data_IF_350856875488
#
_entry.id   IF_350856875488
#
_cell.length_a   1.000
_cell.length_b   1.000
_cell.length_c   1.000
_cell.angle_alpha   90.00
_cell.angle_beta   90.00
_cell.angle_gamma   90.00
#
_symmetry.space_group_name_H-M   'P 1'
#
loop_
_entity.id
_entity.type
_entity.pdbx_description
1 polymer ?
#
# COMPACT_ATOMS: atom_id res chain seq x y z
N UNK A 1 -42.79 -49.94 5.04
CA UNK A 1 -42.21 -50.33 6.24
C UNK A 1 -42.81 -50.07 7.07
N UNK A 2 -43.33 -50.63 8.38
CA UNK A 2 -44.14 -49.97 9.63
C UNK A 2 -43.68 -48.96 9.82
N UNK A 3 -44.56 -48.12 10.71
CA UNK A 3 -44.31 -47.14 10.59
C UNK A 3 -43.32 -46.31 12.40
N UNK A 4 -43.67 -47.71 13.02
CA UNK A 4 -42.13 -47.29 14.40
C UNK A 4 -40.84 -47.84 13.86
N UNK A 5 -41.15 -48.74 12.47
CA UNK A 5 -39.66 -48.86 11.82
C UNK A 5 -39.10 -47.41 11.18
N UNK A 6 -39.77 -46.95 10.79
CA UNK A 6 -39.38 -45.66 10.19
C UNK A 6 -39.09 -44.38 10.99
N UNK A 7 -39.87 -44.38 12.42
CA UNK A 7 -39.45 -43.56 13.53
C UNK A 7 -37.89 -44.05 14.26
N UNK A 8 -37.82 -45.56 14.47
CA UNK A 8 -36.55 -45.91 14.66
C UNK A 8 -35.36 -45.30 14.36
N UNK A 9 -35.91 -45.54 12.69
CA UNK A 9 -34.39 -45.57 11.26
C UNK A 9 -34.35 -44.07 11.94
N UNK A 10 -35.43 -42.95 12.16
CA UNK A 10 -34.91 -41.63 11.85
C UNK A 10 -34.21 -41.26 12.83
N UNK A 11 -34.59 -41.75 14.40
CA UNK A 11 -34.34 -41.27 15.82
C UNK A 11 -32.65 -41.84 15.47
N UNK A 12 -32.51 -43.01 14.89
CA UNK A 12 -31.15 -43.79 15.19
C UNK A 12 -30.26 -42.80 14.28
N UNK A 13 -30.03 -42.44 13.06
CA UNK A 13 -29.80 -41.97 11.81
C UNK A 13 -29.74 -40.38 12.91
N UNK A 14 -30.21 -39.69 13.26
CA UNK A 14 -30.01 -38.39 14.05
C UNK A 14 -28.97 -38.48 15.20
N UNK A 15 -29.01 -39.36 15.67
CA UNK A 15 -28.36 -39.79 17.16
C UNK A 15 -27.19 -40.09 16.82
N UNK A 16 -26.66 -40.62 15.33
CA UNK A 16 -25.57 -41.44 14.95
C UNK A 16 -24.76 -39.83 14.31
N UNK A 17 -25.71 -38.74 13.93
CA UNK A 17 -25.10 -37.29 12.92
C UNK A 17 -24.63 -36.39 13.90
N UNK A 18 -25.37 -36.76 15.24
CA UNK A 18 -25.23 -35.27 16.16
C UNK A 18 -23.74 -36.28 17.71
N UNK A 19 -23.49 -37.31 17.32
CA UNK A 19 -22.79 -37.82 18.69
C UNK A 19 -21.31 -37.50 17.89
N UNK A 20 -20.37 -36.64 19.06
CA UNK A 20 -19.27 -36.52 19.65
C UNK A 20 -18.35 -37.02 18.43
N UNK A 21 -18.18 -38.25 17.66
CA UNK A 21 -16.94 -38.64 16.97
C UNK A 21 -17.85 -38.74 15.52
N UNK A 22 -18.52 -38.26 15.02
CA UNK A 22 -19.39 -38.36 13.65
C UNK A 22 -19.38 -39.72 13.80
N UNK A 23 -21.07 -40.19 14.26
CA UNK A 23 -21.17 -41.87 14.21
C UNK A 23 -21.54 -42.43 13.07
N UNK A 24 -21.27 -43.35 12.54
CA UNK A 24 -21.65 -43.67 11.57
C UNK A 24 -23.18 -44.19 11.11
N UNK A 25 -24.29 -44.02 10.15
CA UNK A 25 -25.06 -44.03 9.89
C UNK A 25 -25.57 -45.51 8.98
N UNK A 26 -25.96 -46.26 9.84
CA UNK A 26 -26.55 -47.40 9.00
C UNK A 26 -27.77 -47.38 7.88
N UNK A 27 -28.37 -47.63 7.07
CA UNK A 27 -29.36 -47.84 5.97
C UNK A 27 -29.54 -49.03 5.26
N UNK A 28 -30.90 -49.62 5.31
CA UNK A 28 -31.09 -50.94 4.93
C UNK A 28 -30.58 -51.26 3.46
N UNK A 29 -30.77 -51.98 2.59
CA UNK A 29 -30.23 -52.38 1.05
C UNK A 29 -31.65 -51.34 0.46
N UNK A 30 -32.57 -51.23 0.74
CA UNK A 30 -33.70 -50.30 0.02
C UNK A 30 -33.80 -48.57 0.13
N UNK A 31 -32.64 -48.27 0.53
CA UNK A 31 -32.80 -47.11 0.88
C UNK A 31 -31.17 -46.49 1.31
N UNK A 32 -31.25 -45.49 0.17
CA UNK A 32 -29.94 -44.75 -0.39
C UNK A 32 -30.03 -43.41 0.22
N UNK A 33 -28.58 -43.24 0.99
CA UNK A 33 -28.58 -42.50 1.60
C UNK A 33 -27.58 -41.37 0.57
N UNK A 34 -28.33 -39.98 -0.37
CA UNK A 34 -27.56 -39.24 -1.13
C UNK A 34 -26.90 -37.94 -0.17
N UNK A 35 -25.72 -37.61 -0.15
CA UNK A 35 -25.27 -36.35 0.22
C UNK A 35 -26.13 -35.33 -0.52
N UNK A 36 -26.47 -34.64 -0.33
CA UNK A 36 -26.83 -32.99 -1.14
C UNK A 36 -25.95 -32.67 -0.78
N UNK A 37 -25.11 -32.24 -2.09
CA UNK A 37 -23.84 -31.36 -1.99
C UNK A 37 -23.29 -30.71 -1.45
N UNK A 38 -22.23 -30.35 -0.65
CA UNK A 38 -21.66 -29.22 -0.22
C UNK A 38 -21.19 -28.46 -1.02
N UNK A 39 -21.88 -26.99 -0.46
CA UNK A 39 -21.38 -26.24 -1.62
C UNK A 39 -19.90 -25.81 -1.60
N UNK A 40 -19.41 -25.52 -3.17
CA UNK A 40 -17.64 -25.49 -3.42
C UNK A 40 -17.38 -25.16 -2.33
N UNK A 41 -15.95 -25.18 -1.41
CA UNK A 41 -15.35 -23.70 -0.86
C UNK A 41 -14.65 -23.24 -1.40
N UNK A 42 -14.40 -23.50 -3.11
CA UNK A 42 -14.20 -22.73 -3.83
C UNK A 42 -14.80 -21.42 -3.69
N UNK A 43 -16.23 -21.55 -3.79
CA UNK A 43 -17.26 -20.10 -4.02
C UNK A 43 -16.79 -18.84 -2.69
N UNK A 44 -16.77 -19.63 -1.70
CA UNK A 44 -16.48 -18.47 -0.41
C UNK A 44 -15.21 -18.32 -0.28
N UNK A 45 -14.36 -18.65 -0.68
CA UNK A 45 -12.64 -18.25 -0.74
C UNK A 45 -12.64 -17.25 -2.62
N UNK A 46 -13.46 -17.26 -3.45
CA UNK A 46 -13.82 -16.36 -4.75
C UNK A 46 -14.48 -14.73 -4.04
N UNK A 47 -15.56 -15.07 -2.57
CA UNK A 47 -16.23 -14.05 -2.16
C UNK A 47 -15.47 -13.49 -1.55
N UNK A 48 -14.94 -13.94 -0.34
CA UNK A 48 -14.12 -13.59 0.25
C UNK A 48 -13.22 -12.17 -0.18
N UNK A 49 -11.95 -13.06 -1.43
CA UNK A 49 -11.36 -12.03 -2.28
C UNK A 49 -12.24 -10.81 -3.11
N UNK A 50 -13.16 -11.16 -3.07
CA UNK A 50 -13.83 -10.13 -3.91
C UNK A 50 -14.40 -8.88 -2.93
N UNK A 51 -14.76 -9.22 -1.53
CA UNK A 51 -15.08 -8.69 -0.52
C UNK A 51 -13.90 -7.77 -0.03
N UNK A 52 -12.93 -8.34 -0.45
CA UNK A 52 -11.23 -7.51 0.47
C UNK A 52 -11.26 -6.69 -0.82
N UNK A 53 -11.08 -6.89 -2.29
CA UNK A 53 -11.00 -6.38 -3.16
C UNK A 53 -11.94 -4.61 -3.18
N UNK A 54 -13.35 -4.88 -2.93
CA UNK A 54 -14.67 -3.78 -3.23
C UNK A 54 -14.05 -2.87 -1.25
N UNK A 55 -13.29 -3.65 -0.41
CA UNK A 55 -12.80 -2.49 0.55
C UNK A 55 -11.37 -1.86 0.30
N UNK A 56 -10.84 -2.47 -0.25
CA UNK A 56 -9.36 -1.41 -0.94
C UNK A 56 -10.19 -0.70 -2.12
N UNK A 57 -10.89 -0.93 -2.66
CA UNK A 57 -11.61 0.30 -3.91
C UNK A 57 -12.25 1.29 -2.82
N UNK A 58 -12.98 0.87 -1.87
CA UNK A 58 -13.48 1.98 -0.99
C UNK A 58 -12.44 2.67 -0.38
N UNK A 59 -11.20 2.38 0.01
CA UNK A 59 -10.36 3.26 0.55
C UNK A 59 -9.20 4.15 -0.37
N UNK A 60 -9.96 3.64 -1.90
CA UNK A 60 -8.53 4.15 -2.85
C UNK A 60 -7.77 3.56 -2.62
N UNK A 61 -7.41 2.45 -2.15
CA UNK A 61 -5.78 1.42 -2.00
C UNK A 61 -6.06 0.89 -3.63
N UNK A 62 -4.56 0.22 -4.07
CA UNK A 62 -4.38 -0.78 -5.06
C UNK A 62 -4.76 -1.93 -4.14
N UNK A 63 -4.83 -3.09 -5.10
CA UNK A 63 -5.46 -4.59 -4.68
C UNK A 63 -3.82 -5.11 -4.10
N UNK A 64 -2.51 -4.46 -4.72
CA UNK A 64 -1.67 -5.46 -4.23
C UNK A 64 -1.44 -4.94 -2.81
N UNK A 65 -1.54 -3.38 -2.32
CA UNK A 65 -1.53 -2.87 -0.93
C UNK A 65 -2.13 -3.10 -0.09
N UNK A 66 -3.27 -4.11 -0.27
CA UNK A 66 -4.02 -5.26 1.31
C UNK A 66 -3.95 -6.75 0.61
N UNK A 67 -2.81 -7.07 0.19
CA UNK A 67 -2.23 -8.18 -0.49
C UNK A 67 -3.18 -9.23 -1.19
N UNK A 68 -4.32 -8.52 -1.53
CA UNK A 68 -5.43 -9.38 -2.93
C UNK A 68 -4.87 -9.38 -3.92
N UNK A 69 -4.29 -10.69 -4.44
CA UNK A 69 -4.21 -10.69 -6.08
C UNK A 69 -5.71 -11.12 -6.53
N UNK A 70 -5.58 -10.50 -7.82
CA UNK A 70 -6.25 -10.03 -9.12
C UNK A 70 -6.32 -11.41 -10.14
N UNK A 71 -7.18 -12.10 -10.30
CA UNK A 71 -6.63 -13.21 -11.39
C UNK A 71 -6.63 -12.33 -12.80
N UNK A 72 -5.36 -13.03 -13.12
CA UNK A 72 -5.16 -12.40 -14.53
C UNK A 72 -3.98 -11.11 -14.36
N UNK A 73 -3.59 -10.85 -13.07
CA UNK A 73 -2.46 -10.19 -12.63
C UNK A 73 -1.76 -10.48 -12.47
N UNK A 74 -0.70 -11.66 -13.07
CA UNK A 74 0.42 -12.37 -12.50
C UNK A 74 1.62 -11.25 -12.10
N UNK A 75 2.02 -11.44 -11.44
CA UNK A 75 3.22 -11.15 -10.95
C UNK A 75 3.91 -9.64 -12.17
N UNK A 76 3.59 -8.44 -11.83
CA UNK A 76 4.47 -7.21 -12.67
C UNK A 76 5.89 -7.16 -12.06
N UNK A 77 6.73 -7.67 -12.29
CA UNK A 77 7.78 -7.47 -12.27
C UNK A 77 8.03 -5.74 -11.76
N UNK A 78 7.44 -5.11 -10.38
CA UNK A 78 7.38 -3.63 -10.39
C UNK A 78 8.60 -3.60 -9.11
N UNK A 79 9.23 -2.17 -9.26
CA UNK A 79 10.27 -2.40 -8.20
C UNK A 79 9.16 -1.51 -6.98
N UNK A 80 9.89 -1.83 -5.88
CA UNK A 80 9.21 -1.37 -4.89
C UNK A 80 9.70 0.23 -4.44
N UNK A 81 9.82 1.20 -5.30
CA UNK A 81 9.86 2.21 -5.67
C UNK A 81 9.35 2.74 -6.42
N UNK A 82 8.66 1.48 -7.31
CA UNK A 82 7.52 1.80 -8.56
C UNK A 82 6.30 1.78 -7.29
N UNK A 83 5.78 0.87 -6.92
CA UNK A 83 4.96 0.50 -6.20
C UNK A 83 4.61 2.08 -5.12
N UNK A 84 5.41 2.35 -4.05
CA UNK A 84 5.46 3.33 -3.21
C UNK A 84 5.03 4.73 -3.99
N UNK A 85 6.02 5.12 -5.44
CA UNK A 85 5.37 5.80 -6.22
C UNK A 85 4.16 6.23 -6.54
N UNK A 86 3.16 4.88 -7.00
CA UNK A 86 2.17 4.38 -7.33
C UNK A 86 0.80 5.23 -6.64
N UNK A 87 1.26 4.36 -4.97
CA UNK A 87 0.70 4.48 -3.98
C UNK A 87 0.19 6.10 -3.55
N UNK A 88 1.77 6.41 -3.70
CA UNK A 88 1.51 7.87 -3.56
C UNK A 88 0.71 8.84 -4.09
N UNK A 89 0.66 9.00 -5.25
CA UNK A 89 0.14 9.35 -6.28
C UNK A 89 -1.17 9.44 -6.44
N UNK A 90 -1.74 7.77 -6.40
CA UNK A 90 -2.95 7.87 -6.47
C UNK A 90 -4.13 7.79 -5.33
N UNK A 91 -3.06 7.55 -4.18
CA UNK A 91 -3.93 7.14 -3.06
C UNK A 91 -3.71 8.29 -1.87
N UNK A 92 -2.24 8.61 -1.56
CA UNK A 92 -1.65 9.34 -1.01
C UNK A 92 -2.11 11.00 -0.76
N UNK A 93 -1.49 11.21 -2.18
CA UNK A 93 -1.34 13.11 -2.61
C UNK A 93 -2.81 13.74 -2.03
N UNK A 94 -4.08 13.09 -2.33
CA UNK A 94 -4.95 14.01 -1.54
C UNK A 94 -4.98 14.50 -0.23
N UNK A 95 -4.34 13.34 0.43
CA UNK A 95 -4.07 13.48 1.83
C UNK A 95 -3.23 14.47 2.65
N UNK A 96 -2.17 13.89 1.61
CA UNK A 96 -0.66 15.00 2.10
C UNK A 96 -1.22 16.07 1.83
N UNK A 97 -1.88 16.81 0.26
CA UNK A 97 -2.37 17.76 -0.08
C UNK A 97 -3.23 18.70 1.17
N UNK A 98 -4.31 18.04 1.53
CA UNK A 98 -4.98 18.69 2.67
C UNK A 98 -4.54 18.87 4.14
N UNK A 99 -3.45 17.55 4.38
CA UNK A 99 -2.41 18.18 5.86
C UNK A 99 -1.93 19.50 5.56
N UNK A 100 -1.16 19.35 4.43
CA UNK A 100 0.28 20.62 4.50
C UNK A 100 -0.71 21.96 4.10
N UNK A 101 -1.74 22.06 3.52
CA UNK A 101 -2.29 22.94 3.45
C UNK A 101 -2.84 23.71 4.17
N UNK A 102 -3.42 22.81 5.16
CA UNK A 102 -4.16 23.35 6.41
C UNK A 102 -2.41 23.58 7.25
N UNK A 103 -2.38 23.27 7.42
CA UNK A 103 -1.09 23.60 8.58
C UNK A 103 -0.10 24.81 8.10
N UNK A 104 -0.41 24.96 6.69
CA UNK A 104 0.22 26.27 6.03
C UNK A 104 -0.64 27.54 5.90
N UNK A 105 -1.63 27.54 6.98
CA UNK A 105 -2.93 28.53 6.92
C UNK A 105 -2.22 29.54 8.09
N UNK A 106 -2.58 30.52 8.12
CA UNK A 106 -1.84 31.43 8.92
C UNK A 106 -2.36 31.91 10.23
N UNK A 107 -3.39 30.56 10.51
CA UNK A 107 -3.48 30.23 12.04
C UNK A 107 -2.58 29.45 12.64
N UNK A 108 -1.37 28.52 12.19
CA UNK A 108 -0.91 27.68 12.16
C UNK A 108 0.37 28.11 11.90
N UNK A 109 0.63 28.33 11.11
CA UNK A 109 2.24 29.05 10.53
C UNK A 109 2.46 31.05 10.62
N UNK A 110 3.14 31.21 10.55
CA UNK A 110 3.31 32.67 10.29
C UNK A 110 3.12 33.11 8.94
N UNK A 111 2.62 34.04 8.58
CA UNK A 111 2.76 34.59 7.11
C UNK A 111 3.87 34.76 6.66
N UNK A 112 3.63 34.25 4.95
CA UNK A 112 5.30 33.85 4.44
C UNK A 112 5.83 32.54 4.98
N UNK A 113 5.63 31.34 5.66
CA UNK A 113 6.04 30.14 5.51
C UNK A 113 5.01 29.27 5.37
N UNK A 114 5.34 28.17 4.44
CA UNK A 114 4.74 27.22 4.51
C UNK A 114 4.96 26.10 4.52
N UNK A 115 4.39 25.18 4.91
CA UNK A 115 4.25 23.43 4.93
C UNK A 115 4.31 22.85 3.81
N UNK A 116 6.06 22.01 3.87
CA UNK A 116 5.45 20.88 2.22
C UNK A 116 5.85 19.62 3.17
N UNK A 117 5.41 18.38 2.52
CA UNK A 117 5.45 17.25 2.74
C UNK A 117 6.72 16.52 2.09
N UNK A 118 8.05 15.88 2.96
CA UNK A 118 8.99 15.67 2.06
C UNK A 118 8.81 13.96 2.05
N UNK A 119 8.22 13.61 0.85
CA UNK A 119 7.69 12.51 0.05
C UNK A 119 9.31 11.98 -0.46
N UNK A 120 10.03 12.93 -0.92
CA UNK A 120 11.44 12.14 -1.49
C UNK A 120 12.31 10.92 -0.84
N UNK A 121 12.34 10.61 0.25
CA UNK A 121 12.96 9.46 1.11
C UNK A 121 12.02 7.93 0.08
N UNK A 122 10.66 8.12 0.16
CA UNK A 122 9.68 7.43 -0.52
C UNK A 122 9.63 6.79 -1.42
N UNK A 123 9.64 7.80 -2.48
CA UNK A 123 9.59 7.73 -3.79
C UNK A 123 11.19 7.32 -4.17
N UNK A 124 12.16 7.71 -3.24
CA UNK A 124 13.90 7.74 -3.63
C UNK A 124 14.22 6.37 -4.52
N UNK A 125 14.36 6.61 -5.52
CA UNK A 125 15.11 5.94 -6.83
C UNK A 125 16.46 5.34 -6.81
N UNK A 126 16.67 4.65 -7.07
CA UNK A 126 18.67 3.96 -7.24
C UNK A 126 19.17 5.74 -7.08
N UNK A 127 20.22 5.40 -5.97
CA UNK A 127 21.49 5.96 -5.94
C UNK A 127 22.53 6.96 -6.67
N UNK A 128 22.88 5.73 -7.20
CA UNK A 128 23.65 6.42 -8.42
C UNK A 128 23.06 6.85 -9.32
N UNK A 129 21.71 6.42 -9.77
CA UNK A 129 21.34 7.05 -10.71
C UNK A 129 20.65 8.17 -10.65
N UNK A 130 20.61 8.68 -9.50
CA UNK A 130 20.34 10.36 -9.11
C UNK A 130 21.66 11.15 -9.10
N UNK A 131 22.64 10.31 -8.75
CA UNK A 131 23.62 10.98 -8.29
C UNK A 131 24.54 11.70 -10.07
N UNK A 132 24.33 10.63 -10.68
CA UNK A 132 24.75 10.89 -12.17
C UNK A 132 23.52 11.90 -13.01
N UNK A 133 22.27 12.16 -12.40
CA UNK A 133 21.26 12.83 -12.68
C UNK A 133 22.09 14.23 -12.39
N UNK A 134 22.52 14.20 -11.26
CA UNK A 134 23.32 16.02 -10.22
C UNK A 134 24.49 16.19 -11.34
N UNK A 135 25.23 14.90 -11.59
CA UNK A 135 26.72 15.09 -12.09
C UNK A 135 26.49 15.98 -13.70
N UNK A 136 25.35 15.42 -14.18
CA UNK A 136 24.83 15.84 -15.53
C UNK A 136 24.44 16.94 -15.62
N UNK A 137 23.06 17.54 -14.33
CA UNK A 137 22.96 18.90 -14.25
C UNK A 137 23.72 20.44 -13.85
N UNK A 138 24.70 19.81 -13.06
CA UNK A 138 26.31 20.43 -13.19
C UNK A 138 26.76 21.18 -13.91
N UNK A 139 27.05 19.87 -14.61
CA UNK A 139 27.92 19.92 -16.29
C UNK A 139 27.48 20.97 -16.66
N UNK A 140 25.76 21.08 -16.95
CA UNK A 140 25.05 21.84 -17.66
C UNK A 140 24.72 23.26 -17.08
N UNK A 141 25.33 23.49 -16.16
CA UNK A 141 25.42 24.72 -14.96
C UNK A 141 24.03 25.39 -15.02
N UNK A 142 22.68 24.15 -14.58
CA UNK A 142 21.96 24.11 -14.05
C UNK A 142 21.56 24.51 -12.31
N UNK A 143 22.32 23.69 -11.96
CA UNK A 143 22.70 23.08 -10.79
C UNK A 143 24.11 23.22 -9.87
N UNK A 144 24.15 23.89 -8.74
CA UNK A 144 25.48 23.77 -8.01
C UNK A 144 25.40 22.89 -7.01
N UNK A 145 26.86 22.58 -7.00
CA UNK A 145 27.13 21.29 -5.91
C UNK A 145 26.50 21.49 -4.13
N UNK A 146 26.22 22.88 -4.05
CA UNK A 146 25.13 23.11 -3.05
C UNK A 146 23.77 22.89 -2.64
N UNK A 147 24.05 23.73 -4.23
CA UNK A 147 21.95 23.36 -4.60
C UNK A 147 21.75 21.78 -4.29
N UNK A 148 21.91 21.08 -4.58
CA UNK A 148 22.08 19.30 -4.76
C UNK A 148 21.82 18.67 -3.46
N UNK A 149 22.64 19.64 -2.87
CA UNK A 149 23.11 18.78 -1.25
C UNK A 149 21.74 19.75 -0.49
N UNK A 150 21.23 20.82 -0.69
CA UNK A 150 20.03 21.18 -0.29
C UNK A 150 18.79 20.06 -1.42
N UNK A 151 19.00 20.13 -1.84
CA UNK A 151 17.75 19.19 -2.53
C UNK A 151 17.16 17.31 -1.84
N UNK A 152 18.55 17.09 -1.88
CA UNK A 152 18.23 15.64 -1.06
C UNK A 152 18.25 16.11 0.42
N UNK A 153 18.81 16.95 1.20
CA UNK A 153 18.32 16.88 2.14
C UNK A 153 16.65 17.66 2.51
N UNK A 154 15.88 17.90 1.53
CA UNK A 154 14.64 18.14 1.57
C UNK A 154 14.33 19.62 1.91
N UNK A 155 15.40 20.11 1.56
CA UNK A 155 15.05 21.71 1.72
C UNK A 155 14.84 22.21 0.13
N UNK A 156 14.32 23.51 0.13
CA UNK A 156 14.19 24.64 -0.51
C UNK A 156 15.20 25.06 -1.21
N UNK A 157 15.45 25.09 -2.51
CA UNK A 157 16.23 25.73 -3.38
C UNK A 157 16.03 26.90 -3.33
N UNK A 158 16.88 27.92 -2.97
CA UNK A 158 16.81 29.71 -2.92
C UNK A 158 16.38 29.75 -4.40
N UNK A 159 15.95 30.89 -4.47
CA UNK A 159 15.66 31.16 -6.04
C UNK A 159 16.99 31.85 -6.39
N UNK A 160 17.36 31.73 -7.23
CA UNK A 160 18.71 32.30 -8.42
C UNK A 160 18.40 33.85 -8.07
N UNK A 161 19.46 34.51 -7.32
CA UNK A 161 19.18 35.74 -6.81
C UNK A 161 19.51 36.44 -5.35
N UNK A 162 18.54 34.77 -4.37
CA UNK A 162 19.24 35.31 -3.11
C UNK A 162 19.92 34.51 -2.49
N UNK A 163 20.96 33.75 -3.32
CA UNK A 163 22.49 33.31 -2.41
C UNK A 163 23.00 34.79 -2.06
N UNK A 164 23.37 35.37 -0.64
CA UNK A 164 24.00 36.05 -0.39
C UNK A 164 25.83 35.81 -1.43
N UNK A 165 25.47 36.95 -1.92
CA UNK A 165 26.56 37.14 -2.98
C UNK A 165 27.46 37.01 -1.95
N UNK A 166 28.90 36.72 -1.95
CA UNK A 166 29.90 36.36 -0.84
C UNK A 166 30.44 37.78 -1.60
N UNK A 167 30.47 38.51 -0.72
CA UNK A 167 30.80 40.26 -0.49
C UNK A 167 32.74 39.62 -0.96
N UNK A 168 32.74 40.23 -2.34
CA UNK A 168 34.49 40.41 -2.81
C UNK A 168 35.85 41.10 -1.39
N UNK A 169 35.08 41.90 -0.37
CA UNK A 169 35.20 41.90 0.59
C UNK A 169 35.83 41.31 2.16
N UNK A 170 35.00 39.96 1.74
CA UNK A 170 35.38 38.90 3.47
C UNK A 170 36.67 38.66 2.83
N UNK A 171 37.66 39.15 3.82
CA UNK A 171 39.03 38.42 4.26
C UNK A 171 39.23 37.02 3.90
N UNK A 172 39.58 36.30 3.24
CA UNK A 172 40.14 34.64 3.39
C UNK A 172 40.96 34.65 4.45
N UNK A 173 40.45 33.55 5.56
CA UNK A 173 41.47 34.03 6.82
C UNK A 173 42.45 32.34 6.54
N UNK A 174 43.72 33.14 6.58
CA UNK A 174 45.05 31.99 5.93
C UNK A 174 44.73 31.58 7.01
N UNK A 175 44.80 30.04 6.66
CA UNK A 175 45.14 28.64 7.65
C UNK A 175 46.45 29.36 8.15
N UNK A 176 46.31 29.22 9.74
CA UNK A 176 47.20 29.46 10.60
C UNK A 176 48.36 28.51 10.72
N UNK A 177 49.52 28.99 11.00
CA UNK A 177 50.45 27.06 10.66
C UNK A 177 50.95 26.41 11.19
#
# INVERSE_FOLDING_TARGET
MPQEQIDALIARWVAARTGENGGVGFTNATVNATTMGQAPEQLMIAAHTQSALDVARACNLPAWAVDVSVEGNGMNYTTVPARSRELLDYTLQPYVDAITSRLTLPDVLPQGQECTAVTAALIAGDFNARMQGYQSAIAAGIYTPDECRLIEAGQSVPLRGDTPQENPDTPKEDPTP
#
